data_IF_974732731570
#
_entry.id   IF_974732731570
#
_cell.length_a   1.000
_cell.length_b   1.000
_cell.length_c   1.000
_cell.angle_alpha   90.00
_cell.angle_beta   90.00
_cell.angle_gamma   90.00
#
_symmetry.space_group_name_H-M   'P 1'
#
loop_
_entity.id
_entity.type
_entity.pdbx_description
1 polymer ?
#
# COMPACT_ATOMS: atom_id res chain seq x y z
N UNK A 1 -16.01 -2.33 -8.22
CA UNK A 1 -14.35 -3.02 -7.46
C UNK A 1 -13.41 -2.74 -6.51
N UNK A 2 -13.36 -1.19 -6.49
CA UNK A 2 -12.68 -0.09 -5.07
C UNK A 2 -13.87 -0.18 -4.21
N UNK A 3 -15.05 0.38 -4.24
CA UNK A 3 -16.25 0.60 -3.47
C UNK A 3 -16.83 -0.84 -2.94
N UNK A 4 -16.63 -2.29 -3.19
CA UNK A 4 -17.04 -3.12 -2.65
C UNK A 4 -15.49 -3.70 -1.93
N UNK A 5 -14.63 -3.77 -2.33
CA UNK A 5 -13.22 -4.15 -1.49
C UNK A 5 -13.24 -3.18 -0.07
N UNK A 6 -14.16 -2.10 -0.21
CA UNK A 6 -13.86 -1.04 0.69
C UNK A 6 -15.29 -1.64 1.77
N UNK A 7 -15.75 -1.76 0.87
CA UNK A 7 -17.23 -2.53 1.95
C UNK A 7 -16.66 -3.65 2.66
N UNK A 8 -15.96 -4.59 1.83
CA UNK A 8 -16.06 -5.49 2.87
C UNK A 8 -14.43 -5.71 3.71
N UNK A 9 -13.97 -4.05 3.47
CA UNK A 9 -13.11 -4.01 4.84
C UNK A 9 -13.81 -3.32 5.90
N UNK A 10 -14.58 -2.55 5.40
CA UNK A 10 -15.72 -1.84 7.02
C UNK A 10 -16.58 -2.38 7.36
N UNK A 11 -17.00 -3.82 6.56
CA UNK A 11 -17.82 -5.33 7.22
C UNK A 11 -16.38 -5.95 7.92
N UNK A 12 -15.61 -6.09 8.12
CA UNK A 12 -14.34 -6.53 8.93
C UNK A 12 -14.27 -8.05 8.07
N UNK A 13 -14.24 -8.19 6.97
CA UNK A 13 -13.88 -9.30 6.36
C UNK A 13 -12.26 -9.76 6.17
N UNK A 14 -11.71 -10.62 6.22
CA UNK A 14 -10.75 -10.65 6.84
C UNK A 14 -10.17 -11.46 4.75
N UNK A 15 -8.81 -10.60 4.71
CA UNK A 15 -8.65 -11.06 2.95
C UNK A 15 -7.22 -10.81 3.08
N UNK A 16 -6.53 -11.68 2.09
CA UNK A 16 -5.16 -11.62 1.99
C UNK A 16 -5.13 -11.26 0.40
N UNK A 17 -4.18 -10.23 0.37
CA UNK A 17 -3.53 -9.41 -0.88
C UNK A 17 -3.08 -10.81 -1.55
N UNK A 18 -3.20 -11.23 -2.70
CA UNK A 18 -2.94 -12.41 -3.20
C UNK A 18 -1.02 -12.49 -3.52
N UNK A 19 -0.44 -13.67 -2.68
CA UNK A 19 0.38 -13.67 -3.12
C UNK A 19 1.40 -14.11 -4.07
N UNK A 20 0.76 -14.53 -4.56
CA UNK A 20 1.30 -15.22 -6.32
C UNK A 20 1.06 -14.21 -7.26
N UNK A 21 0.71 -12.53 -7.35
CA UNK A 21 0.41 -11.74 -8.06
C UNK A 21 0.91 -10.44 -7.90
N UNK A 22 1.81 -9.71 -8.60
CA UNK A 22 2.13 -8.43 -8.46
C UNK A 22 1.17 -7.27 -8.18
N UNK A 23 0.87 -7.06 -7.24
CA UNK A 23 -0.69 -6.52 -6.95
C UNK A 23 -0.65 -6.00 -5.59
N UNK A 24 -1.42 -5.09 -4.82
CA UNK A 24 -1.26 -4.34 -3.61
C UNK A 24 -2.77 -3.55 -3.10
N UNK A 25 -2.46 -3.16 -2.23
CA UNK A 25 -3.62 -2.63 -1.59
C UNK A 25 -3.03 -1.19 -0.69
N UNK A 26 -3.70 0.19 -1.53
CA UNK A 26 -3.45 1.34 -0.57
C UNK A 26 -4.78 1.49 -0.20
N UNK A 27 -4.77 1.52 1.48
CA UNK A 27 -5.86 1.91 2.64
C UNK A 27 -5.55 3.53 2.83
N UNK A 28 -6.58 4.06 2.05
CA UNK A 28 -6.56 5.26 2.63
C UNK A 28 -7.29 5.52 4.07
N UNK A 29 -6.53 6.10 5.21
CA UNK A 29 -7.14 6.53 6.89
C UNK A 29 -7.41 8.08 6.87
N UNK A 30 -7.74 8.35 7.89
CA UNK A 30 -8.36 9.65 7.89
C UNK A 30 -6.90 10.64 7.91
N UNK A 31 -5.67 10.44 7.73
CA UNK A 31 -4.35 11.32 7.88
C UNK A 31 -3.71 10.92 7.50
N UNK A 32 -3.27 9.43 7.06
CA UNK A 32 -2.76 9.04 6.18
C UNK A 32 -2.93 7.19 5.41
N UNK A 33 -2.07 6.97 5.04
CA UNK A 33 -2.09 5.72 3.69
C UNK A 33 -1.53 4.98 4.67
N UNK A 34 -2.13 3.24 3.85
CA UNK A 34 -1.36 2.12 4.37
C UNK A 34 -1.20 1.33 3.13
N UNK A 35 0.36 0.54 2.63
CA UNK A 35 0.16 -0.09 1.53
C UNK A 35 0.47 -1.29 2.06
N UNK A 36 -0.37 -2.53 1.76
CA UNK A 36 -0.38 -3.65 2.07
C UNK A 36 -0.08 -4.56 0.77
N UNK A 37 1.10 -4.95 0.69
CA UNK A 37 1.50 -5.77 -0.66
C UNK A 37 1.21 -7.40 -0.69
N UNK A 38 1.88 -7.83 -1.36
CA UNK A 38 1.45 -9.46 -1.79
C UNK A 38 1.65 -10.01 -0.38
N UNK A 39 0.66 -11.14 -0.60
CA UNK A 39 0.52 -12.12 0.86
C UNK A 39 0.19 -11.06 2.65
N UNK A 40 0.30 -9.96 2.04
CA UNK A 40 -0.53 -9.11 3.55
C UNK A 40 -1.97 -9.67 3.52
N UNK A 41 -2.11 -9.33 4.89
CA UNK A 41 -3.87 -9.54 5.44
C UNK A 41 -4.00 -8.55 5.48
N UNK A 42 -5.24 -8.36 5.09
CA UNK A 42 -6.35 -6.46 4.98
C UNK A 42 -7.63 -6.78 5.24
N UNK A 43 -8.43 -5.83 6.26
CA UNK A 43 -9.56 -5.80 6.62
C UNK A 43 -9.70 -6.33 8.11
N UNK A 44 -10.66 -6.91 8.85
CA UNK A 44 -10.74 -7.75 10.37
C UNK A 44 -11.13 -6.21 10.75
N UNK A 45 -10.35 -6.20 12.23
CA UNK A 45 -10.57 -4.91 12.59
C UNK A 45 -9.45 -3.84 12.58
N UNK A 46 -9.03 -4.04 11.82
CA UNK A 46 -7.41 -3.29 11.27
C UNK A 46 -7.67 -1.98 10.24
N UNK A 47 -8.74 -2.14 9.53
CA UNK A 47 -8.90 -1.66 8.07
C UNK A 47 -10.32 -1.28 8.39
N UNK A 48 -11.05 -1.49 9.00
CA UNK A 48 -12.64 -0.94 9.12
C UNK A 48 -12.52 0.90 9.42
N UNK A 49 -11.37 1.74 9.65
CA UNK A 49 -11.43 3.11 9.40
C UNK A 49 -11.31 3.28 8.11
N UNK A 50 -10.72 2.44 7.26
CA UNK A 50 -10.69 2.63 6.01
C UNK A 50 -11.47 3.81 5.18
N UNK A 51 -10.93 4.71 4.93
CA UNK A 51 -12.19 5.96 4.33
C UNK A 51 -12.31 5.91 2.72
N UNK A 52 -11.36 5.22 2.25
CA UNK A 52 -11.13 4.70 0.98
C UNK A 52 -10.02 3.64 0.73
N UNK A 53 -9.86 3.36 -0.76
CA UNK A 53 -8.95 2.00 -1.44
C UNK A 53 -8.61 2.26 -2.85
N UNK A 54 -7.60 2.38 -2.64
CA UNK A 54 -6.74 2.14 -4.13
C UNK A 54 -5.84 0.93 -4.27
N UNK A 55 -6.83 0.08 -5.54
CA UNK A 55 -5.99 -1.11 -6.31
C UNK A 55 -4.70 -0.67 -6.58
N UNK A 56 -3.77 -1.71 -6.83
CA UNK A 56 -2.21 -1.37 -7.50
C UNK A 56 -1.96 -2.79 -8.10
N UNK A 57 -1.73 -2.76 -9.34
CA UNK A 57 -2.16 -3.63 -10.20
C UNK A 57 -3.15 -4.45 -10.64
N UNK A 58 -3.07 -5.63 -10.98
CA UNK A 58 -4.01 -6.48 -11.24
C UNK A 58 -4.50 -7.25 -10.33
N UNK A 59 -5.15 -6.01 -9.51
CA UNK A 59 -5.85 -6.57 -7.20
C UNK A 59 -6.65 -7.93 -6.93
N UNK A 60 -5.79 -8.72 -6.13
CA UNK A 60 -6.96 -10.26 -6.51
C UNK A 60 -6.74 -10.75 -4.98
N UNK A 61 -7.78 -10.74 -4.37
CA UNK A 61 -8.21 -10.58 -2.65
C UNK A 61 -8.37 -12.17 -2.63
N UNK A 62 -8.05 -13.38 -1.70
CA UNK A 62 -8.43 -14.46 -1.25
C UNK A 62 -8.70 -14.50 0.37
N UNK A 63 -9.45 -15.62 0.62
CA UNK A 63 -9.87 -15.78 1.56
C UNK A 63 -8.61 -16.27 2.59
N UNK A 64 -8.27 -17.22 3.32
CA UNK A 64 -7.14 -17.58 4.05
C UNK A 64 -8.28 -18.80 4.22
N UNK A 65 -7.71 -20.07 4.20
CA UNK A 65 -8.42 -21.38 3.99
C UNK A 65 -8.14 -21.67 5.57
N UNK A 66 -6.61 -21.69 6.13
CA UNK A 66 -6.24 -22.21 7.19
C UNK A 66 -5.54 -21.22 8.19
N UNK A 67 -5.51 -21.67 9.78
CA UNK A 67 -4.61 -20.66 10.92
C UNK A 67 -3.41 -20.26 10.24
N UNK A 68 -2.26 -21.09 9.40
CA UNK A 68 -1.16 -21.42 9.20
C UNK A 68 -0.92 -20.17 7.99
N UNK A 69 -1.90 -19.88 7.12
CA UNK A 69 -2.22 -18.98 6.31
C UNK A 69 -2.15 -17.44 6.70
N UNK A 70 -3.25 -17.45 7.51
CA UNK A 70 -3.58 -16.35 8.31
C UNK A 70 -2.36 -15.64 9.09
N UNK A 71 -1.81 -16.64 9.94
CA UNK A 71 -0.60 -16.08 10.88
C UNK A 71 0.42 -15.75 9.89
N UNK A 72 0.79 -16.41 8.80
CA UNK A 72 1.49 -15.97 7.72
C UNK A 72 1.39 -14.79 7.25
N UNK A 73 -0.03 -14.18 6.53
CA UNK A 73 -0.29 -13.22 6.06
C UNK A 73 -0.49 -11.98 7.24
N UNK A 74 -0.85 -12.41 8.55
CA UNK A 74 -0.61 -10.98 9.69
C UNK A 74 0.89 -10.64 9.61
N UNK A 75 1.85 -11.70 9.84
CA UNK A 75 3.71 -11.39 9.41
C UNK A 75 3.74 -10.81 8.30
N UNK A 76 3.29 -10.92 7.30
CA UNK A 76 3.56 -9.74 5.97
C UNK A 76 2.85 -9.06 5.86
N UNK A 77 1.99 -8.62 6.79
CA UNK A 77 1.12 -7.27 7.11
C UNK A 77 2.40 -6.26 7.95
N UNK A 78 2.69 -7.06 8.67
CA UNK A 78 3.50 -6.27 9.60
C UNK A 78 4.90 -6.02 9.41
N UNK A 79 5.23 -6.82 7.70
CA UNK A 79 6.50 -6.62 7.44
C UNK A 79 6.01 -5.15 6.05
N UNK A 80 5.39 -5.10 5.42
CA UNK A 80 4.84 -4.00 5.35
C UNK A 80 5.08 -2.70 5.93
N UNK A 81 4.90 -2.88 6.77
CA UNK A 81 4.08 -1.54 7.67
C UNK A 81 5.58 -1.18 8.38
N UNK A 82 6.39 -2.32 8.92
CA UNK A 82 7.67 -1.85 9.20
C UNK A 82 8.60 -1.02 7.98
N UNK A 83 8.31 -1.46 6.55
CA UNK A 83 9.47 -1.26 5.52
C UNK A 83 8.23 0.35 5.37
N UNK A 84 7.36 0.74 5.30
CA UNK A 84 6.88 1.64 5.06
C UNK A 84 7.04 3.28 6.23
N UNK A 85 7.56 2.30 7.89
CA UNK A 85 8.08 3.21 9.16
C UNK A 85 9.58 3.45 8.36
N UNK A 86 10.19 2.53 8.25
CA UNK A 86 11.68 2.68 8.12
C UNK A 86 12.05 3.63 7.24
N UNK A 87 11.12 4.29 5.94
CA UNK A 87 11.02 5.48 4.87
C UNK A 87 10.67 6.55 5.84
N UNK A 88 9.32 6.04 6.41
CA UNK A 88 8.95 7.52 7.51
C UNK A 88 10.15 8.26 8.36
N UNK A 89 10.50 7.17 8.99
CA UNK A 89 12.15 7.89 9.62
C UNK A 89 12.91 8.57 8.92
N UNK A 90 13.17 8.54 8.18
CA UNK A 90 14.47 9.69 6.87
C UNK A 90 13.59 11.02 7.53
N UNK A 91 14.42 11.93 8.10
CA UNK A 91 14.26 13.55 8.47
C UNK A 91 13.98 14.12 7.04
N UNK A 92 14.34 13.88 5.93
CA UNK A 92 14.46 14.61 4.64
C UNK A 92 13.36 13.96 3.74
N UNK A 93 12.41 14.89 3.54
CA UNK A 93 11.18 14.59 2.91
C UNK A 93 11.44 14.34 1.57
N UNK A 94 12.40 14.29 0.48
CA UNK A 94 12.60 14.70 -1.06
C UNK A 94 13.05 13.06 -1.05
N UNK A 95 14.22 12.54 -0.14
CA UNK A 95 14.61 11.51 0.35
C UNK A 95 13.51 9.95 0.62
N UNK A 96 12.67 10.47 1.21
CA UNK A 96 11.51 9.58 1.65
C UNK A 96 10.06 9.61 0.09
N UNK A 97 9.88 10.54 -0.44
CA UNK A 97 9.50 10.78 -1.59
C UNK A 97 10.56 9.69 -2.74
N UNK A 98 11.75 9.38 -3.10
CA UNK A 98 12.22 9.01 -3.55
C UNK A 98 12.74 7.54 -3.77
N UNK A 99 12.63 7.32 -2.67
CA UNK A 99 12.78 6.11 -1.52
C UNK A 99 11.71 4.82 -2.20
N UNK A 100 10.72 5.80 -1.83
CA UNK A 100 9.09 4.75 -1.99
C UNK A 100 8.27 4.67 -3.75
N UNK A 101 8.85 6.03 -4.45
CA UNK A 101 9.07 5.65 -5.97
C UNK A 101 9.63 4.74 -6.35
N UNK A 102 10.97 4.63 -5.99
CA UNK A 102 11.74 3.29 -6.15
C UNK A 102 11.33 2.23 -5.55
N UNK A 103 11.21 2.08 -4.72
CA UNK A 103 10.30 0.87 -4.42
C UNK A 103 9.16 0.18 -4.97
N UNK A 104 8.20 1.29 -5.21
CA UNK A 104 7.36 0.86 -6.58
C UNK A 104 7.69 0.02 -7.55
N UNK A 105 8.52 1.57 -8.01
CA UNK A 105 9.51 0.73 -9.60
C UNK A 105 10.02 -0.99 -9.47
N UNK A 106 10.44 -0.78 -8.09
CA UNK A 106 10.89 -2.29 -7.88
C UNK A 106 9.89 -3.60 -8.27
N UNK A 107 8.70 -3.41 -7.47
CA UNK A 107 7.54 -4.15 -7.10
C UNK A 107 6.30 -4.11 -8.10
N UNK A 108 6.81 -3.27 -9.03
CA UNK A 108 5.47 -2.93 -10.09
C UNK A 108 6.12 -2.64 -11.59
N UNK A 109 5.36 -2.69 -12.49
CA UNK A 109 5.78 -2.68 -14.29
C UNK A 109 5.48 -0.81 -13.89
N UNK A 110 6.27 -0.49 -14.48
CA UNK A 110 6.81 1.36 -15.02
C UNK A 110 5.35 1.86 -15.56
N UNK A 111 4.30 1.44 -15.90
CA UNK A 111 2.79 1.58 -16.57
C UNK A 111 1.62 1.48 -15.18
N UNK A 112 1.96 0.61 -14.41
CA UNK A 112 1.36 0.31 -13.03
C UNK A 112 1.66 1.65 -12.01
N UNK A 113 3.09 2.06 -11.92
CA UNK A 113 3.42 3.03 -11.01
C UNK A 113 3.05 4.14 -11.63
N UNK A 114 3.28 4.68 -12.84
CA UNK A 114 2.90 5.82 -13.30
C UNK A 114 1.25 6.45 -13.42
N UNK A 115 0.29 5.49 -13.43
CA UNK A 115 -0.79 5.81 -13.09
C UNK A 115 -1.37 6.00 -11.69
N UNK A 116 -0.39 5.72 -10.80
CA UNK A 116 -0.97 5.84 -9.40
C UNK A 116 -0.52 7.62 -9.46
N UNK A 117 -1.56 8.21 -8.19
CA UNK A 117 -1.62 9.19 -8.22
C UNK A 117 -0.95 9.84 -7.20
N UNK A 118 -0.17 11.00 -6.96
CA UNK A 118 1.02 11.55 -5.99
C UNK A 118 0.67 11.55 -5.05
N UNK A 119 -0.82 12.06 -4.29
CA UNK A 119 -1.51 11.72 -2.96
C UNK A 119 -1.34 10.81 -2.46
N UNK A 120 -1.44 9.53 -3.17
CA UNK A 120 -1.47 8.49 -2.22
C UNK A 120 0.31 8.01 -2.25
N UNK A 121 1.23 8.25 -3.03
CA UNK A 121 2.63 8.13 -2.18
C UNK A 121 3.04 9.02 -1.23
N UNK A 122 2.26 10.47 -1.78
CA UNK A 122 2.20 11.74 -0.11
C UNK A 122 1.93 10.85 0.78
N UNK A 123 0.68 10.13 1.00
CA UNK A 123 0.37 10.15 2.16
C UNK A 123 0.96 8.89 3.02
N UNK A 124 1.47 7.65 2.18
CA UNK A 124 2.30 6.39 2.37
C UNK A 124 3.29 6.75 3.18
N UNK A 125 4.18 8.03 2.80
CA UNK A 125 5.23 8.61 3.44
C UNK A 125 5.31 10.08 4.03
N UNK A 126 4.37 10.39 4.64
CA UNK A 126 4.18 11.63 5.24
C UNK A 126 4.82 12.77 4.67
N UNK A 127 4.64 13.19 3.71
CA UNK A 127 5.56 14.26 2.39
C UNK A 127 3.98 14.99 1.85
N UNK A 128 4.28 16.39 1.50
CA UNK A 128 3.06 17.29 0.28
C UNK A 128 3.39 16.00 -0.71
N UNK A 129 2.08 16.08 -1.49
CA UNK A 129 1.89 15.95 -3.24
C UNK A 129 2.99 16.29 -3.85
N UNK A 130 2.72 17.87 -3.93
CA UNK A 130 4.13 18.66 -4.41
C UNK A 130 5.60 17.44 -4.47
N UNK A 131 5.89 17.46 -3.46
CA UNK A 131 7.18 16.86 -3.08
C UNK A 131 7.43 15.34 -3.96
N UNK A 132 6.34 14.85 -3.83
CA UNK A 132 6.54 13.48 -4.91
C UNK A 132 6.41 13.73 -6.58
N UNK A 133 5.48 14.72 -6.67
CA UNK A 133 5.54 15.05 -7.78
C UNK A 133 6.91 15.89 -8.82
N UNK A 134 7.66 16.67 -7.51
CA UNK A 134 8.71 17.59 -7.56
C UNK A 134 9.95 16.29 -8.29
N UNK A 135 10.26 15.31 -7.41
CA UNK A 135 10.68 14.10 -7.45
C UNK A 135 10.71 12.79 -8.83
N UNK A 136 9.13 13.02 -8.70
CA UNK A 136 8.91 11.82 -10.21
C UNK A 136 9.29 12.82 -10.90
N UNK A 137 8.88 14.14 -11.72
CA UNK A 137 9.20 14.68 -12.66
C UNK A 137 10.77 15.36 -12.95
N UNK A 138 11.35 15.24 -11.81
CA UNK A 138 12.56 15.61 -11.78
C UNK A 138 13.71 14.81 -12.18
N UNK A 139 13.47 13.54 -12.44
CA UNK A 139 14.51 12.67 -12.93
C UNK A 139 15.35 12.46 -12.98
N UNK A 140 16.22 13.00 -11.78
CA UNK A 140 17.95 13.13 -11.65
C UNK A 140 17.79 12.31 -10.56
N UNK A 141 18.19 10.65 -9.93
CA UNK A 141 19.05 10.03 -10.62
C UNK A 141 19.12 8.93 -10.42
#
# INVERSE_FOLDING_TARGET
MASEILAQLQAQKLLIVNPRRKNGLIIYKKYYAEFAGPGAIVGGQFDCDAIAVLPVGKISLIVPQTPEERRQAYKMRRQWVKLTKQITDNPIPAERAQVILNQFEHWFDAQTVENLPDEAFALLVGVLPQTITKVRNNGLF
#
